data_IF_627676658861
#
_entry.id   IF_627676658861
#
_cell.length_a   1.000
_cell.length_b   1.000
_cell.length_c   1.000
_cell.angle_alpha   90.00
_cell.angle_beta   90.00
_cell.angle_gamma   90.00
#
_symmetry.space_group_name_H-M   'P 1'
#
loop_
_entity.id
_entity.type
_entity.pdbx_description
1 polymer ?
#
# COMPACT_ATOMS: atom_id res chain seq x y z
N UNK A 1 28.62 21.85 1.19
CA UNK A 1 28.14 20.74 1.25
C UNK A 1 26.63 20.33 1.48
N UNK A 2 26.46 21.19 2.82
CA UNK A 2 24.87 21.25 3.68
C UNK A 2 23.64 21.71 2.71
N UNK A 3 24.44 22.37 1.90
CA UNK A 3 22.87 23.18 1.15
C UNK A 3 22.85 22.75 0.04
N UNK A 4 23.77 21.92 -0.32
CA UNK A 4 23.10 21.05 -1.66
C UNK A 4 21.54 20.11 -1.69
N UNK A 5 21.74 19.76 -0.44
CA UNK A 5 20.99 18.32 -0.35
C UNK A 5 19.21 19.03 0.53
N UNK A 6 19.86 20.06 0.67
CA UNK A 6 18.02 21.36 1.16
C UNK A 6 17.60 21.71 0.06
N UNK A 7 18.08 21.63 -0.75
CA UNK A 7 17.63 22.27 -2.20
C UNK A 7 16.93 21.10 -3.18
N UNK A 8 17.26 19.83 -2.71
CA UNK A 8 16.84 18.72 -3.21
C UNK A 8 15.31 18.41 -2.81
N UNK A 9 15.42 18.50 -1.65
CA UNK A 9 13.71 18.32 -1.03
C UNK A 9 12.80 19.54 -1.35
N UNK A 10 13.48 20.54 -1.93
CA UNK A 10 12.46 21.84 -2.18
C UNK A 10 12.27 21.64 -3.65
N UNK A 11 13.05 20.91 -4.50
CA UNK A 11 12.94 20.86 -5.76
C UNK A 11 11.74 20.13 -6.35
N UNK A 12 12.13 19.03 -5.62
CA UNK A 12 10.95 17.59 -6.09
C UNK A 12 9.30 18.24 -5.82
N UNK A 13 8.46 19.22 -5.37
CA UNK A 13 7.24 19.48 -5.13
C UNK A 13 6.71 20.68 -6.03
N UNK A 14 7.52 21.09 -6.87
CA UNK A 14 7.25 22.26 -7.84
C UNK A 14 6.68 22.05 -9.33
N UNK A 15 5.73 21.14 -9.80
CA UNK A 15 5.49 20.86 -11.07
C UNK A 15 3.65 20.69 -10.79
N UNK A 16 2.89 21.51 -10.32
CA UNK A 16 1.79 21.32 -10.65
C UNK A 16 0.91 22.96 -10.43
N UNK A 17 1.13 23.62 -11.40
CA UNK A 17 0.63 24.94 -11.40
C UNK A 17 -0.55 25.02 -12.23
N UNK A 18 -1.73 26.10 -11.80
CA UNK A 18 -2.75 26.68 -11.46
C UNK A 18 -4.12 26.97 -11.92
N UNK A 19 -5.02 27.26 -10.78
CA UNK A 19 -6.54 27.36 -11.90
C UNK A 19 -6.97 28.24 -9.81
N UNK A 20 -7.06 29.53 -10.60
CA UNK A 20 -7.21 30.31 -8.73
C UNK A 20 -8.83 30.24 -8.28
N UNK A 21 -8.75 29.78 -6.78
CA UNK A 21 -9.58 29.91 -5.80
C UNK A 21 -9.06 31.14 -4.87
N UNK A 22 -9.33 32.02 -4.96
CA UNK A 22 -8.98 32.83 -3.46
C UNK A 22 -9.54 32.37 -2.07
N UNK A 23 -9.18 31.47 -1.54
CA UNK A 23 -9.61 30.55 -0.57
C UNK A 23 -9.49 31.68 0.61
N UNK A 24 -10.16 32.02 1.15
CA UNK A 24 -10.40 32.89 2.63
C UNK A 24 -9.42 31.94 3.58
N UNK A 25 -8.56 32.83 4.65
CA UNK A 25 -7.80 32.31 5.28
C UNK A 25 -8.51 31.86 6.37
N UNK A 26 -8.88 31.08 6.29
CA UNK A 26 -9.80 30.58 8.09
C UNK A 26 -9.23 30.58 9.26
N UNK A 27 -9.27 30.95 9.99
CA UNK A 27 -7.97 31.43 11.09
C UNK A 27 -8.45 30.52 12.62
N UNK A 28 -9.37 29.32 12.20
CA UNK A 28 -9.64 28.59 13.55
C UNK A 28 -9.79 27.61 13.19
N UNK A 29 -8.90 26.52 12.06
CA UNK A 29 -9.26 24.71 11.96
C UNK A 29 -8.11 24.60 13.46
N UNK A 30 -8.86 23.76 13.99
CA UNK A 30 -7.98 23.43 15.41
C UNK A 30 -6.59 22.69 14.95
N UNK A 31 -5.76 23.13 14.84
CA UNK A 31 -4.63 22.60 14.45
C UNK A 31 -4.02 21.83 16.25
N UNK A 32 -4.93 20.98 16.99
CA UNK A 32 -4.74 20.80 18.22
C UNK A 32 -3.39 19.50 17.29
N UNK A 33 -1.89 19.91 18.06
CA UNK A 33 -0.87 18.93 17.59
C UNK A 33 -0.90 17.66 18.38
N UNK A 34 -1.49 18.07 19.51
CA UNK A 34 -1.45 17.16 20.41
C UNK A 34 -2.78 15.75 20.51
N UNK A 35 -3.33 15.56 19.24
CA UNK A 35 -3.62 14.06 19.26
C UNK A 35 -2.51 13.01 19.42
N UNK A 36 -3.04 12.38 19.97
CA UNK A 36 -2.26 10.69 20.00
C UNK A 36 -2.16 10.19 18.80
N UNK A 37 -0.78 10.90 17.31
CA UNK A 37 -0.46 10.11 16.56
C UNK A 37 0.89 9.84 16.58
N UNK A 38 1.31 8.86 16.37
CA UNK A 38 2.83 8.16 16.46
C UNK A 38 3.54 8.62 15.88
N UNK A 39 3.45 9.35 14.23
CA UNK A 39 3.96 9.71 13.26
C UNK A 39 4.70 11.30 13.97
N UNK A 40 3.49 11.84 14.58
CA UNK A 40 3.77 13.26 15.17
C UNK A 40 5.21 13.40 16.22
N UNK A 41 4.81 12.13 16.70
CA UNK A 41 5.68 12.54 17.79
C UNK A 41 7.34 12.34 17.47
N UNK A 42 7.63 11.49 15.81
CA UNK A 42 8.84 11.44 15.04
C UNK A 42 9.03 12.85 14.54
N UNK A 43 8.05 13.20 13.77
CA UNK A 43 8.23 13.86 12.34
C UNK A 43 8.43 15.78 13.30
N UNK A 44 7.55 16.13 14.16
CA UNK A 44 7.44 17.11 15.28
C UNK A 44 8.98 17.33 15.86
N UNK A 45 9.01 16.44 16.44
CA UNK A 45 10.33 16.08 17.50
C UNK A 45 11.67 16.43 16.07
N UNK A 46 11.80 15.80 15.02
CA UNK A 46 12.73 16.02 14.10
C UNK A 46 12.70 17.89 13.73
N UNK A 47 11.59 18.49 13.15
CA UNK A 47 11.54 19.14 12.52
C UNK A 47 11.49 20.60 13.60
N UNK A 48 11.66 20.09 14.95
CA UNK A 48 12.45 21.48 16.04
C UNK A 48 13.48 21.23 15.79
N UNK A 49 14.09 19.91 16.05
CA UNK A 49 15.67 20.02 16.18
C UNK A 49 16.18 20.72 15.15
N UNK A 50 15.55 20.72 13.55
CA UNK A 50 16.22 21.07 12.99
C UNK A 50 15.48 23.10 12.93
N UNK A 51 14.91 23.36 13.34
CA UNK A 51 14.75 24.33 13.25
C UNK A 51 13.59 25.07 12.57
N UNK A 52 13.42 24.18 11.43
CA UNK A 52 12.47 23.98 10.53
C UNK A 52 10.83 24.88 11.42
N UNK A 53 10.08 26.39 10.93
CA UNK A 53 8.66 26.25 11.23
C UNK A 53 7.27 25.33 10.79
N UNK A 54 6.75 24.89 11.34
CA UNK A 54 5.41 24.08 10.58
C UNK A 54 4.06 25.07 9.77
N UNK A 55 4.14 24.57 8.85
CA UNK A 55 3.31 25.43 7.76
C UNK A 55 1.94 23.99 7.38
N UNK A 56 1.08 24.95 8.18
CA UNK A 56 -0.05 23.76 7.87
C UNK A 56 -1.22 24.58 7.14
N UNK A 57 -1.45 22.92 6.10
CA UNK A 57 -2.42 23.45 5.57
C UNK A 57 -4.07 23.91 6.07
N UNK A 58 -4.28 24.49 5.21
CA UNK A 58 -6.08 24.87 5.32
C UNK A 58 -6.81 24.12 5.15
N UNK A 59 -7.74 23.85 5.36
CA UNK A 59 -9.17 23.08 5.30
C UNK A 59 -9.08 22.59 4.15
N UNK A 60 -9.46 23.71 3.54
CA UNK A 60 -9.84 23.44 1.38
C UNK A 60 -8.62 22.61 0.70
N UNK A 61 -7.36 23.09 1.42
CA UNK A 61 -6.68 22.45 0.81
C UNK A 61 -6.54 20.89 1.11
N UNK A 62 -6.49 20.62 2.44
CA UNK A 62 -6.35 19.18 3.27
C UNK A 62 -7.51 18.67 2.61
N UNK A 63 -8.36 18.93 2.71
CA UNK A 63 -9.70 18.01 1.88
C UNK A 63 -9.62 17.97 0.61
N UNK A 64 -9.50 19.00 -0.17
CA UNK A 64 -8.56 18.99 -1.50
C UNK A 64 -7.68 17.57 -2.02
N UNK A 65 -6.59 17.40 -0.81
CA UNK A 65 -5.49 16.68 -0.93
C UNK A 65 -6.12 15.13 -0.87
N UNK A 66 -6.68 14.90 0.19
CA UNK A 66 -7.18 13.89 1.17
C UNK A 66 -8.19 13.15 -0.12
N UNK A 67 -8.95 13.88 -0.89
CA UNK A 67 -10.10 13.28 -1.82
C UNK A 67 -8.96 12.83 -3.06
N UNK A 68 -8.34 13.78 -3.38
CA UNK A 68 -7.48 13.68 -5.08
C UNK A 68 -6.94 12.11 -4.20
N UNK A 69 -5.89 11.70 -3.31
CA UNK A 69 -5.06 10.78 -2.81
C UNK A 69 -5.71 9.54 -2.69
N UNK A 70 -7.03 9.52 -2.12
CA UNK A 70 -7.53 8.63 -1.27
C UNK A 70 -8.88 8.28 -2.78
N UNK A 71 -9.54 8.95 -3.27
CA UNK A 71 -10.50 8.61 -4.13
C UNK A 71 -10.06 8.99 -6.00
N UNK A 72 -8.86 9.73 -5.91
CA UNK A 72 -8.75 9.97 -7.43
C UNK A 72 -9.42 11.53 -7.86
N UNK A 73 -10.51 12.05 -6.87
CA UNK A 73 -11.31 12.92 -7.78
C UNK A 73 -11.12 14.12 -6.70
N UNK A 74 -11.44 14.83 -7.41
CA UNK A 74 -11.69 16.57 -6.14
C UNK A 74 -12.86 16.73 -5.63
N UNK A 75 -12.84 17.11 -4.56
CA UNK A 75 -14.17 17.30 -3.58
C UNK A 75 -15.02 18.83 -4.17
N UNK A 76 -16.39 17.81 -4.23
CA UNK A 76 -17.47 18.69 -5.16
C UNK A 76 -18.39 19.35 -3.97
N UNK A 77 -19.42 20.10 -4.45
CA UNK A 77 -19.81 20.68 -3.39
C UNK A 77 -20.74 20.21 -2.44
N UNK A 78 -21.44 19.33 -2.55
CA UNK A 78 -21.64 17.81 -1.26
C UNK A 78 -20.30 17.39 -0.14
N UNK A 79 -19.64 17.17 -0.62
CA UNK A 79 -18.19 16.76 -0.07
C UNK A 79 -17.97 18.06 1.10
N UNK A 80 -17.90 19.21 0.23
CA UNK A 80 -17.23 20.74 0.82
C UNK A 80 -18.53 21.14 2.01
N UNK A 81 -19.58 20.78 1.46
CA UNK A 81 -20.77 21.15 2.59
C UNK A 81 -20.60 19.64 3.79
N UNK A 82 -20.82 18.77 3.56
CA UNK A 82 -20.63 17.68 4.37
C UNK A 82 -19.07 17.80 5.54
N UNK A 83 -18.46 18.33 4.98
CA UNK A 83 -17.27 17.91 6.01
C UNK A 83 -16.87 19.72 6.30
N UNK A 84 -17.88 20.84 6.29
CA UNK A 84 -17.38 21.91 6.57
C UNK A 84 -17.01 22.50 7.86
N UNK A 85 -17.46 21.80 8.85
CA UNK A 85 -17.24 21.59 10.12
C UNK A 85 -16.23 20.41 10.62
N UNK A 86 -15.47 19.19 9.79
CA UNK A 86 -14.82 17.97 10.24
C UNK A 86 -13.63 18.22 10.61
N UNK A 87 -13.34 17.33 11.47
CA UNK A 87 -11.92 17.07 11.19
C UNK A 87 -11.04 16.90 10.50
N UNK A 88 -9.67 16.39 10.67
CA UNK A 88 -9.06 16.27 9.84
C UNK A 88 -8.88 14.13 9.37
N UNK A 89 -9.37 13.88 10.86
CA UNK A 89 -9.58 12.40 10.89
C UNK A 89 -11.22 11.78 10.12
N UNK A 90 -12.03 12.92 10.48
CA UNK A 90 -13.30 12.56 10.09
C UNK A 90 -13.49 12.69 8.53
N UNK A 91 -12.79 14.32 7.71
CA UNK A 91 -12.32 13.56 6.31
C UNK A 91 -11.92 12.94 5.77
N UNK A 92 -10.54 12.15 6.53
CA UNK A 92 -9.71 10.61 6.02
C UNK A 92 -10.97 9.82 5.74
N UNK A 93 -11.53 9.61 7.11
CA UNK A 93 -12.54 9.16 7.23
C UNK A 93 -13.71 8.68 6.11
N UNK A 94 -14.09 9.71 5.55
CA UNK A 94 -15.57 9.90 4.96
C UNK A 94 -14.72 9.93 2.95
N UNK A 95 -13.47 10.36 3.10
CA UNK A 95 -13.05 9.79 1.94
C UNK A 95 -12.48 8.16 1.95
N UNK A 96 -12.35 7.59 3.11
CA UNK A 96 -11.67 6.11 2.73
C UNK A 96 -13.13 5.34 2.76
N UNK A 97 -14.64 5.92 3.15
CA UNK A 97 -15.16 5.37 3.14
C UNK A 97 -16.54 5.83 1.94
N UNK A 98 -15.80 6.08 0.98
CA UNK A 98 -16.18 5.89 -0.96
C UNK A 98 -15.79 5.22 -1.38
N UNK A 99 -16.81 4.14 -2.27
CA UNK A 99 -16.29 3.27 -3.42
C UNK A 99 -15.38 3.43 -4.09
N UNK A 100 -15.14 4.72 -4.37
CA UNK A 100 -13.96 5.53 -5.50
C UNK A 100 -12.25 4.89 -4.83
N UNK A 101 -12.05 5.50 -3.15
CA UNK A 101 -11.24 4.65 -2.08
C UNK A 101 -10.52 3.17 -2.84
N UNK A 102 -11.54 2.61 -3.13
CA UNK A 102 -11.45 1.14 -3.55
C UNK A 102 -10.89 1.09 -4.63
N UNK A 103 -11.81 1.94 -5.95
CA UNK A 103 -11.24 1.77 -7.15
C UNK A 103 -10.12 2.12 -7.80
N UNK A 104 -9.72 3.27 -7.10
CA UNK A 104 -8.48 3.96 -7.14
C UNK A 104 -7.17 2.98 -6.54
N UNK A 105 -7.30 2.44 -5.31
CA UNK A 105 -6.48 1.62 -4.84
C UNK A 105 -6.43 0.27 -5.72
N UNK A 106 -7.92 -0.08 -6.15
CA UNK A 106 -7.58 -1.23 -7.86
C UNK A 106 -6.69 -0.70 -8.63
N UNK A 107 -6.34 0.54 -9.00
CA UNK A 107 -6.09 0.85 -10.54
C UNK A 107 -4.45 1.04 -10.23
N UNK A 108 -3.93 1.13 -8.73
CA UNK A 108 -2.41 1.30 -8.17
C UNK A 108 -2.16 -0.18 -8.14
N UNK A 109 -2.75 -1.35 -7.97
CA UNK A 109 -2.50 -2.78 -7.38
C UNK A 109 -2.98 -3.07 -8.79
N UNK A 110 -3.35 -2.52 -9.81
CA UNK A 110 -3.63 -3.05 -11.30
C UNK A 110 -1.72 -2.69 -11.87
N UNK A 111 -1.11 -1.77 -11.72
CA UNK A 111 0.09 -1.28 -11.93
C UNK A 111 1.36 -2.42 -11.36
N UNK A 112 1.15 -2.28 -9.78
CA UNK A 112 1.99 -3.17 -8.76
C UNK A 112 1.97 -4.74 -9.29
N UNK A 113 0.70 -5.46 -9.67
CA UNK A 113 0.71 -6.50 -10.57
C UNK A 113 0.94 -6.56 -11.92
N UNK A 114 1.31 -5.76 -12.35
CA UNK A 114 1.74 -5.32 -14.07
C UNK A 114 0.62 -6.13 -14.86
N UNK A 115 -0.48 -6.02 -14.60
CA UNK A 115 -2.19 -5.97 -15.75
C UNK A 115 -1.87 -5.77 -17.13
N UNK A 116 -1.81 -6.91 -17.77
CA UNK A 116 -1.46 -6.80 -19.31
C UNK A 116 -2.30 -7.76 -20.22
N UNK A 117 -2.88 -6.87 -20.93
CA UNK A 117 -3.99 -7.52 -22.00
C UNK A 117 -3.26 -8.82 -22.64
N UNK A 118 -1.61 -8.40 -22.90
CA UNK A 118 -1.16 -9.38 -24.27
C UNK A 118 -0.89 -10.52 -23.50
N UNK A 119 -1.11 -10.62 -22.38
CA UNK A 119 -0.36 -11.67 -21.88
C UNK A 119 -1.41 -12.68 -20.95
N UNK A 120 -2.67 -12.51 -20.41
CA UNK A 120 -3.34 -12.79 -19.84
C UNK A 120 -4.87 -13.42 -20.49
N UNK A 121 -4.20 -14.73 -21.17
CA UNK A 121 -4.82 -15.52 -22.58
C UNK A 121 -6.08 -16.05 -21.94
N UNK A 122 -6.44 -16.24 -20.52
CA UNK A 122 -7.57 -16.62 -19.93
C UNK A 122 -8.35 -15.47 -19.36
N UNK A 123 -8.71 -14.76 -20.24
CA UNK A 123 -9.76 -14.11 -19.43
C UNK A 123 -10.45 -13.15 -17.67
N UNK A 124 -10.46 -12.36 -18.19
CA UNK A 124 -10.93 -11.32 -16.95
C UNK A 124 -10.88 -11.55 -15.28
N UNK A 125 -11.74 -13.30 -15.06
CA UNK A 125 -11.72 -13.72 -13.94
C UNK A 125 -10.61 -13.93 -13.24
N UNK A 126 -9.41 -13.85 -13.73
CA UNK A 126 -8.01 -14.35 -13.11
C UNK A 126 -7.31 -12.64 -12.55
N UNK A 127 -7.72 -12.06 -13.32
CA UNK A 127 -7.64 -10.40 -12.91
C UNK A 127 -8.88 -10.22 -12.03
N UNK A 128 -9.70 -10.83 -11.93
CA UNK A 128 -10.91 -10.35 -10.70
C UNK A 128 -10.93 -10.92 -9.26
N UNK A 129 -10.28 -11.68 -9.62
CA UNK A 129 -9.57 -12.77 -8.23
C UNK A 129 -8.39 -11.49 -7.37
N UNK A 130 -7.45 -11.34 -8.31
CA UNK A 130 -6.44 -10.38 -7.55
C UNK A 130 -7.23 -8.90 -7.19
N UNK A 131 -7.87 -8.73 -8.03
CA UNK A 131 -8.91 -7.54 -7.83
C UNK A 131 -9.99 -7.38 -6.91
N UNK A 132 -10.71 -8.33 -6.51
CA UNK A 132 -11.57 -9.05 -5.39
C UNK A 132 -10.48 -8.67 -4.44
N UNK A 133 -9.47 -9.63 -3.84
CA UNK A 133 -8.95 -8.93 -3.10
C UNK A 133 -8.00 -7.81 -2.82
N UNK A 134 -7.83 -6.90 -3.74
CA UNK A 134 -7.09 -5.22 -2.98
C UNK A 134 -8.94 -4.88 -2.95
N UNK A 135 -9.78 -5.00 -3.44
CA UNK A 135 -10.82 -4.59 -2.97
C UNK A 135 -11.82 -4.79 -1.47
N UNK A 136 -11.03 -6.31 -1.16
CA UNK A 136 -10.98 -6.63 0.32
C UNK A 136 -10.33 -6.17 1.17
N UNK A 137 -8.91 -5.39 0.84
CA UNK A 137 -7.82 -5.19 1.53
C UNK A 137 -8.62 -3.97 1.99
N UNK A 138 -8.65 -3.05 0.97
CA UNK A 138 -9.16 -1.49 1.12
C UNK A 138 -10.32 -1.38 1.80
N UNK A 139 -11.70 -2.41 1.65
CA UNK A 139 -12.81 -2.18 2.53
C UNK A 139 -12.60 -2.24 3.84
N UNK A 140 -11.65 -3.22 4.38
CA UNK A 140 -11.22 -3.99 5.50
C UNK A 140 -11.62 -5.33 5.74
N UNK A 141 -12.27 -5.87 5.18
CA UNK A 141 -12.75 -7.31 5.10
C UNK A 141 -11.65 -8.60 5.58
N UNK A 142 -10.60 -8.09 4.75
CA UNK A 142 -8.77 -8.63 4.79
C UNK A 142 -8.01 -7.76 5.51
N UNK A 143 -7.03 -8.64 6.68
CA UNK A 143 -5.58 -7.84 6.67
C UNK A 143 -4.64 -7.90 5.89
N UNK A 144 -3.67 -7.30 5.73
CA UNK A 144 -2.66 -7.37 4.82
C UNK A 144 -1.55 -8.47 4.62
N UNK A 145 -1.76 -9.28 6.12
CA UNK A 145 -0.90 -10.34 6.06
C UNK A 145 -1.88 -11.74 5.20
N UNK A 146 -2.83 -11.81 5.41
CA UNK A 146 -4.05 -12.61 4.98
C UNK A 146 -4.04 -12.20 3.39
N UNK A 147 -3.82 -10.98 3.14
CA UNK A 147 -3.91 -10.64 1.75
C UNK A 147 -2.50 -10.90 0.64
N UNK A 148 -1.51 -10.63 1.14
CA UNK A 148 -0.43 -11.12 0.68
C UNK A 148 -0.43 -12.35 0.29
N UNK A 149 -0.73 -13.88 1.52
CA UNK A 149 -0.64 -15.21 1.48
C UNK A 149 -1.86 -15.55 0.20
N UNK A 150 -2.75 -14.78 0.22
CA UNK A 150 -3.79 -15.06 -1.02
C UNK A 150 -3.15 -14.68 -1.82
N UNK A 151 -2.76 -13.50 -2.59
CA UNK A 151 -2.14 -13.18 -3.73
C UNK A 151 -1.43 -13.86 -4.04
N UNK A 152 -0.76 -14.83 -3.24
CA UNK A 152 0.59 -15.66 -3.93
C UNK A 152 0.00 -17.16 -4.13
N UNK A 153 -1.49 -17.35 -4.17
CA UNK A 153 -2.03 -18.55 -4.30
C UNK A 153 -2.90 -18.05 -6.05
N UNK A 154 -2.91 -16.64 -6.05
CA UNK A 154 -3.87 -16.64 -7.33
C UNK A 154 -3.55 -16.80 -8.44
N UNK A 155 -4.65 -17.77 -9.26
CA UNK A 155 -3.59 -17.71 -10.79
C UNK A 155 -3.21 -16.82 -11.43
N UNK A 156 -4.00 -16.14 -10.94
CA UNK A 156 -3.07 -14.18 -12.22
C UNK A 156 -1.96 -14.49 -11.84
N UNK A 157 -1.48 -14.03 -10.75
CA UNK A 157 -0.10 -14.28 -9.82
C UNK A 157 0.49 -15.56 -10.64
N UNK A 158 0.43 -16.29 -10.13
CA UNK A 158 1.22 -17.99 -10.59
C UNK A 158 1.18 -18.50 -11.95
N UNK A 159 -0.09 -17.93 -13.10
CA UNK A 159 0.34 -18.00 -14.33
C UNK A 159 1.29 -16.80 -14.54
N UNK A 160 1.25 -15.54 -14.40
CA UNK A 160 2.30 -14.16 -14.78
C UNK A 160 3.51 -14.38 -14.82
N UNK A 161 3.95 -15.52 -14.05
CA UNK A 161 5.61 -16.04 -13.57
C UNK A 161 6.02 -16.98 -13.72
N UNK A 162 6.95 -17.29 -14.91
CA UNK A 162 7.21 -18.32 -15.54
C UNK A 162 7.78 -19.65 -14.78
N UNK A 163 8.33 -19.35 -13.90
CA UNK A 163 9.03 -20.10 -12.66
C UNK A 163 9.34 -19.68 -11.29
N UNK A 164 9.53 -20.87 -11.04
CA UNK A 164 9.24 -20.41 -9.07
C UNK A 164 10.76 -19.51 -9.22
N UNK A 165 11.70 -18.89 -9.69
CA UNK A 165 12.81 -18.09 -9.14
C UNK A 165 12.05 -16.91 -9.48
N UNK A 166 11.16 -16.30 -10.67
CA UNK A 166 10.69 -15.80 -11.14
C UNK A 166 9.50 -15.13 -9.97
N UNK A 167 8.62 -15.96 -9.46
CA UNK A 167 7.52 -16.06 -8.40
C UNK A 167 8.09 -15.81 -7.07
N UNK A 168 9.23 -15.85 -6.59
CA UNK A 168 10.35 -15.83 -5.41
C UNK A 168 10.14 -14.74 -5.49
N UNK A 169 10.94 -13.94 -6.65
CA UNK A 169 11.59 -12.34 -6.95
C UNK A 169 10.30 -11.63 -6.38
N UNK A 170 9.48 -11.35 -7.62
CA UNK A 170 8.16 -10.83 -7.60
C UNK A 170 7.85 -10.98 -6.22
N UNK A 171 7.85 -12.05 -5.29
CA UNK A 171 7.21 -11.97 -4.01
C UNK A 171 7.57 -10.96 -3.19
N UNK A 172 8.87 -11.12 -2.89
CA UNK A 172 9.78 -10.70 -2.37
C UNK A 172 10.06 -9.09 -2.40
N UNK A 173 10.15 -8.48 -3.46
CA UNK A 173 10.46 -7.42 -4.08
C UNK A 173 7.95 -7.02 -3.66
N UNK A 174 7.86 -7.08 -4.03
CA UNK A 174 6.20 -6.91 -3.72
C UNK A 174 5.95 -6.70 -2.09
N UNK A 175 6.42 -7.66 -0.93
CA UNK A 175 5.93 -7.88 0.62
C UNK A 175 7.17 -7.60 0.94
N UNK A 176 8.25 -7.36 0.82
CA UNK A 176 9.58 -6.67 1.71
C UNK A 176 10.23 -6.03 0.48
N UNK A 177 10.13 -5.66 -0.12
CA UNK A 177 11.20 -4.59 -1.07
C UNK A 177 12.16 -4.69 -1.73
N UNK A 178 12.86 -5.89 -1.61
CA UNK A 178 14.01 -6.42 -1.70
C UNK A 178 13.72 -7.47 -2.80
N UNK A 179 15.16 -7.62 -3.99
CA UNK A 179 15.14 -8.84 -4.42
C UNK A 179 15.92 -9.76 -4.02
N UNK A 180 15.50 -11.10 -4.13
CA UNK A 180 16.36 -11.94 -3.66
C UNK A 180 17.66 -12.33 -3.70
N UNK A 181 18.65 -12.71 -2.89
CA UNK A 181 19.99 -13.28 -3.54
C UNK A 181 20.12 -14.90 -3.11
N UNK A 182 20.94 -15.29 -4.22
CA UNK A 182 21.41 -16.70 -4.07
C UNK A 182 21.84 -17.42 -3.27
N UNK A 183 21.78 -18.27 -2.93
CA UNK A 183 20.98 -19.53 -2.80
C UNK A 183 19.66 -19.46 -2.26
N UNK A 184 19.35 -18.39 -1.60
CA UNK A 184 17.76 -18.05 -1.14
C UNK A 184 16.71 -18.28 -1.99
N UNK A 185 16.89 -17.80 -2.88
CA UNK A 185 15.93 -17.94 -4.04
C UNK A 185 15.36 -19.19 -4.42
N UNK A 186 16.25 -19.92 -4.68
CA UNK A 186 16.17 -21.75 -4.75
C UNK A 186 15.53 -22.41 -3.79
N UNK A 187 15.41 -22.18 -2.83
CA UNK A 187 14.72 -22.80 -1.63
C UNK A 187 13.43 -22.20 -1.80
N UNK A 188 13.27 -20.98 -1.82
CA UNK A 188 12.08 -20.46 -1.50
C UNK A 188 11.12 -20.62 -2.94
N UNK A 189 12.13 -20.45 -4.13
CA UNK A 189 10.96 -20.64 -5.40
C UNK A 189 10.85 -22.36 -5.80
N UNK A 190 11.01 -23.47 -4.89
CA UNK A 190 10.74 -24.77 -4.46
C UNK A 190 9.23 -24.88 -4.11
N UNK A 191 9.10 -23.83 -2.90
CA UNK A 191 7.37 -23.55 -2.87
C UNK A 191 6.61 -22.97 -3.94
N UNK A 192 7.10 -22.53 -5.12
CA UNK A 192 6.19 -22.33 -6.18
C UNK A 192 6.04 -23.43 -7.11
N UNK A 193 7.34 -24.33 -7.01
CA UNK A 193 7.48 -25.55 -8.26
C UNK A 193 6.28 -26.55 -8.12
N UNK A 194 6.21 -26.37 -7.05
CA UNK A 194 5.10 -27.68 -6.38
C UNK A 194 3.57 -27.42 -6.62
N UNK A 195 3.14 -26.05 -7.13
CA UNK A 195 2.04 -25.44 -8.24
C UNK A 195 2.42 -25.73 -9.99
N UNK A 196 3.24 -27.10 -10.15
CA UNK A 196 2.59 -27.05 -11.48
C UNK A 196 1.29 -28.02 -11.44
N UNK A 197 0.16 -27.65 -12.11
CA UNK A 197 -1.05 -28.73 -12.75
C UNK A 197 -0.43 -30.23 -13.06
N UNK A 198 -0.12 -30.96 -11.95
CA UNK A 198 -0.14 -32.33 -12.78
C UNK A 198 -1.49 -33.22 -12.66
N UNK A 199 -2.58 -33.10 -13.26
CA UNK A 199 -2.95 -34.30 -13.98
C UNK A 199 -2.87 -35.61 -14.25
N UNK A 200 -2.36 -36.75 -13.30
CA UNK A 200 -1.62 -38.07 -13.45
C UNK A 200 -2.13 -38.66 -14.16
N UNK A 201 -3.31 -38.94 -15.20
CA UNK A 201 -3.39 -40.05 -15.60
C UNK A 201 -3.82 -39.49 -17.33
N UNK A 202 -4.32 -37.98 -17.70
CA UNK A 202 -4.68 -37.95 -18.92
C UNK A 202 -4.22 -36.57 -19.55
N UNK A 203 -2.96 -37.14 -20.66
CA UNK A 203 -2.68 -35.58 -21.28
C UNK A 203 -3.52 -35.02 -21.99
N UNK A 204 -4.74 -34.80 -21.46
CA UNK A 204 -5.68 -33.64 -22.09
C UNK A 204 -5.72 -32.57 -21.30
N UNK A 205 -5.44 -31.81 -21.78
CA UNK A 205 -5.51 -30.29 -21.18
C UNK A 205 -7.18 -29.54 -20.90
N UNK A 206 -7.74 -30.02 -20.18
CA UNK A 206 -9.09 -29.35 -20.35
C UNK A 206 -8.36 -28.08 -18.70
N UNK A 207 -8.47 -26.87 -18.85
CA UNK A 207 -8.83 -25.47 -17.81
C UNK A 207 -9.82 -26.02 -17.31
N UNK A 208 -10.53 -26.82 -16.72
CA UNK A 208 -11.83 -26.80 -15.78
C UNK A 208 -11.27 -26.33 -14.52
N UNK A 209 -11.16 -24.77 -14.25
CA UNK A 209 -11.32 -24.29 -12.74
C UNK A 209 -12.01 -24.93 -11.75
N UNK A 210 -12.31 -26.09 -11.84
CA UNK A 210 -12.89 -26.43 -10.61
C UNK A 210 -11.93 -27.66 -9.90
N UNK A 211 -11.05 -26.97 -9.18
CA UNK A 211 -10.71 -27.78 -7.79
C UNK A 211 -12.33 -28.55 -7.27
N UNK A 212 -12.34 -29.81 -7.41
CA UNK A 212 -13.79 -30.74 -7.04
C UNK A 212 -14.21 -30.10 -5.60
N UNK A 213 -15.27 -28.91 -5.79
CA UNK A 213 -15.86 -28.62 -4.70
C UNK A 213 -17.36 -29.78 -4.17
N UNK A 214 -17.05 -30.81 -4.80
CA UNK A 214 -18.08 -31.58 -3.76
C UNK A 214 -17.95 -32.15 -2.71
N UNK A 215 -18.32 -31.99 -1.86
CA UNK A 215 -18.41 -32.63 -0.42
C UNK A 215 -17.37 -32.16 1.04
N UNK A 216 -16.25 -31.04 0.74
CA UNK A 216 -15.77 -30.97 2.11
C UNK A 216 -15.76 -29.21 1.67
N UNK A 217 -16.38 -28.68 3.10
CA UNK A 217 -16.62 -27.38 3.59
C UNK A 217 -15.29 -26.25 4.12
N UNK A 218 -14.06 -27.45 3.91
CA UNK A 218 -12.68 -26.72 4.71
C UNK A 218 -11.32 -26.53 3.49
N UNK A 219 -11.61 -25.18 2.87
CA UNK A 219 -10.89 -25.15 1.84
C UNK A 219 -9.83 -24.57 2.03
N UNK A 220 -8.94 -25.42 2.98
CA UNK A 220 -7.30 -25.09 3.76
C UNK A 220 -6.19 -26.11 2.99
N UNK A 221 -6.98 -27.21 2.39
CA UNK A 221 -5.74 -28.61 2.73
C UNK A 221 -5.58 -29.26 1.34
N UNK A 222 -6.20 -28.94 -0.59
CA UNK A 222 -6.20 -29.75 -1.27
C UNK A 222 -5.85 -29.44 -2.76
N UNK A 223 -4.83 -28.87 -3.11
CA UNK A 223 -4.39 -28.61 -4.16
C UNK A 223 -2.70 -28.82 -4.48
N UNK A 224 -2.15 -29.76 -3.48
CA UNK A 224 -0.92 -29.91 -3.63
C UNK A 224 -0.22 -30.29 -4.86
N UNK A 225 0.51 -29.70 -5.36
CA UNK A 225 1.49 -30.92 -6.83
C UNK A 225 2.78 -30.91 -6.35
N UNK A 226 2.79 -32.73 -5.78
CA UNK A 226 4.30 -32.99 -6.36
C UNK A 226 5.54 -32.81 -7.54
N UNK A 227 5.87 -31.88 -7.42
CA UNK A 227 7.57 -31.90 -8.65
C UNK A 227 8.70 -31.40 -7.36
N UNK A 228 9.38 -32.57 -6.85
CA UNK A 228 10.46 -31.98 -6.01
C UNK A 228 10.51 -31.31 -4.68
N UNK A 229 9.78 -30.58 -4.66
CA UNK A 229 9.68 -29.53 -2.97
C UNK A 229 9.56 -30.97 -2.22
N UNK A 230 10.11 -30.49 -1.03
CA UNK A 230 9.85 -31.48 0.31
C UNK A 230 7.64 -31.10 0.68
N UNK A 231 7.80 -32.59 1.38
CA UNK A 231 6.15 -32.37 1.92
C UNK A 231 5.86 -31.44 2.81
N UNK A 232 5.25 -30.14 2.41
CA UNK A 232 5.43 -28.79 3.33
C UNK A 232 5.71 -27.24 2.01
N UNK A 233 6.14 -27.64 1.43
CA UNK A 233 6.79 -26.54 0.44
C UNK A 233 5.36 -26.08 -0.47
N UNK A 234 5.28 -25.14 -0.11
CA UNK A 234 3.55 -24.78 -1.03
C UNK A 234 3.21 -22.74 -1.06
N UNK A 235 2.68 -22.52 -1.79
CA UNK A 235 2.84 -21.10 -2.11
C UNK A 235 1.82 -20.66 -0.92
N UNK A 236 1.00 -21.27 0.33
CA UNK A 236 0.57 -21.08 1.21
C UNK A 236 2.06 -21.15 2.27
N UNK A 237 2.57 -21.76 2.48
CA UNK A 237 3.69 -22.07 3.14
C UNK A 237 5.15 -20.64 2.75
N UNK A 238 5.18 -20.59 1.56
CA UNK A 238 5.79 -19.67 0.81
C UNK A 238 5.10 -17.60 1.71
N UNK A 239 3.74 -17.63 1.28
CA UNK A 239 3.26 -16.73 2.15
C UNK A 239 3.26 -16.74 3.66
N UNK A 240 3.13 -17.49 4.40
CA UNK A 240 3.21 -17.94 6.03
C UNK A 240 4.96 -17.61 6.39
N UNK A 241 5.97 -18.14 5.75
CA UNK A 241 7.06 -17.05 5.76
C UNK A 241 7.40 -15.47 5.60
N UNK A 242 7.08 -15.21 4.08
CA UNK A 242 6.74 -13.92 3.90
C UNK A 242 6.67 -13.40 5.47
N UNK A 243 5.27 -13.29 5.75
CA UNK A 243 4.37 -12.49 6.61
C UNK A 243 5.40 -12.83 8.27
N UNK A 244 5.88 -13.67 8.62
CA UNK A 244 6.66 -13.97 9.49
C UNK A 244 7.65 -13.00 9.89
N UNK A 245 8.59 -12.69 8.38
CA UNK A 245 9.59 -11.83 8.65
C UNK A 245 9.08 -10.75 9.21
N UNK A 246 10.03 -9.77 9.79
CA UNK A 246 9.98 -8.30 10.69
C UNK A 246 9.95 -7.20 9.48
N UNK A 247 10.45 -7.42 8.43
CA UNK A 247 10.43 -6.39 7.12
C UNK A 247 9.36 -6.60 6.54
N UNK A 248 8.84 -7.59 6.56
CA UNK A 248 6.91 -7.49 5.83
C UNK A 248 5.81 -6.40 6.70
N UNK A 249 6.30 -6.20 7.88
CA UNK A 249 5.48 -5.04 8.46
C UNK A 249 6.08 -3.14 7.78
N UNK A 250 6.98 -3.46 8.19
CA UNK A 250 7.91 -2.12 7.90
C UNK A 250 8.29 -2.08 6.67
N UNK A 251 8.48 -2.74 5.43
CA UNK A 251 7.75 -2.75 4.04
C UNK A 251 6.56 -2.22 3.71
N UNK A 252 5.33 -3.01 3.99
CA UNK A 252 4.17 -2.68 4.09
C UNK A 252 3.61 -1.41 4.20
N UNK A 253 4.14 -1.05 5.52
CA UNK A 253 4.00 1.18 5.75
C UNK A 253 4.85 1.37 5.13
N UNK A 254 6.43 1.32 5.12
CA UNK A 254 6.96 2.31 3.74
C UNK A 254 6.09 2.59 2.43
N UNK A 255 5.80 1.59 2.06
CA UNK A 255 4.95 1.73 0.86
C UNK A 255 3.95 2.40 1.07
N UNK A 256 2.87 2.37 1.84
CA UNK A 256 1.93 4.14 2.18
C UNK A 256 2.41 4.46 2.51
N UNK A 257 3.57 4.86 3.32
CA UNK A 257 4.50 6.30 3.27
C UNK A 257 4.58 6.80 2.48
N UNK A 258 5.52 6.13 1.58
CA UNK A 258 5.49 6.56 0.26
C UNK A 258 4.49 6.97 -0.86
N UNK A 259 3.51 6.20 -0.70
CA UNK A 259 2.34 6.39 -1.61
C UNK A 259 1.51 8.20 -1.15
N UNK A 260 1.70 8.18 0.27
CA UNK A 260 0.70 9.79 0.33
C UNK A 260 1.78 10.91 0.87
N UNK A 261 3.33 10.12 1.55
CA UNK A 261 3.82 11.45 1.53
C UNK A 261 4.90 11.72 0.27
N UNK A 262 5.25 10.39 -0.47
CA UNK A 262 6.40 10.37 -1.72
C UNK A 262 7.67 10.25 -1.60
N UNK A 263 7.55 10.42 -0.33
CA UNK A 263 9.71 10.17 0.51
C UNK A 263 9.54 9.02 0.81
N UNK A 264 10.79 8.19 1.13
CA UNK A 264 11.62 6.85 1.96
C UNK A 264 11.51 7.19 3.40
N UNK A 265 10.52 6.81 4.24
CA UNK A 265 11.09 6.55 5.66
C UNK A 265 12.53 6.89 6.34
N UNK A 266 13.17 6.01 5.85
CA UNK A 266 14.45 4.99 5.71
C UNK A 266 15.09 6.21 5.54
N UNK A 267 15.08 7.02 4.44
CA UNK A 267 16.64 7.82 4.62
C UNK A 267 16.36 9.08 5.14
N UNK A 268 15.38 9.45 6.03
CA UNK A 268 15.38 11.01 6.91
C UNK A 268 14.84 10.15 8.41
N UNK A 269 14.64 9.20 8.96
CA UNK A 269 14.11 9.24 10.09
C UNK A 269 13.54 7.65 9.92
N UNK A 270 15.10 6.76 9.88
CA UNK A 270 14.53 4.86 10.11
C UNK A 270 14.55 4.90 11.54
N UNK A 271 13.90 5.63 12.44
CA UNK A 271 13.51 5.43 13.50
C UNK A 271 12.32 5.14 13.27
N UNK A 272 11.38 5.96 12.89
CA UNK A 272 9.95 6.14 12.19
C UNK A 272 9.64 4.79 11.42
N UNK A 273 10.33 4.24 10.75
CA UNK A 273 10.12 2.86 9.95
C UNK A 273 9.60 1.63 10.53
N UNK A 274 10.89 1.85 11.96
CA UNK A 274 10.46 0.34 12.60
C UNK A 274 9.52 0.62 13.73
N UNK A 275 8.92 1.86 14.16
CA UNK A 275 8.05 2.53 14.91
C UNK A 275 6.54 2.39 13.67
N UNK A 276 5.84 2.39 12.72
CA UNK A 276 4.93 2.25 11.50
C UNK A 276 5.10 0.62 11.82
N UNK A 277 6.14 0.05 11.01
CA UNK A 277 6.40 -1.65 11.38
C UNK A 277 5.80 -2.34 12.76
N UNK A 278 5.93 -1.71 13.14
CA UNK A 278 5.65 -2.33 14.96
C UNK A 278 3.87 -2.05 14.80
N UNK A 279 3.44 -0.51 14.99
CA UNK A 279 1.74 -0.24 14.70
C UNK A 279 1.50 -1.03 13.75
N UNK A 280 2.03 -1.16 12.72
CA UNK A 280 1.09 -2.12 12.00
C UNK A 280 0.92 -3.74 12.08
N UNK A 281 2.17 -4.15 12.74
CA UNK A 281 1.61 -5.59 13.11
C UNK A 281 0.92 -5.56 14.29
N UNK A 282 1.17 -4.47 14.97
CA UNK A 282 0.39 -4.29 16.56
C UNK A 282 -1.00 -4.36 16.00
N UNK A 283 -1.40 -3.60 14.69
CA UNK A 283 -3.42 -4.14 15.05
C UNK A 283 -3.50 -4.81 14.24
N UNK A 284 -2.84 -6.03 13.98
CA UNK A 284 -2.71 -7.41 13.08
C UNK A 284 -3.01 -7.30 11.44
N UNK A 285 -2.13 -5.71 10.97
CA UNK A 285 -2.07 -5.46 9.72
C UNK A 285 -2.97 -4.52 9.05
N UNK A 286 -3.51 -4.22 9.81
CA UNK A 286 -4.94 -3.10 9.19
C UNK A 286 -4.10 -1.91 8.40
N UNK A 287 -4.08 -2.28 7.22
CA UNK A 287 -3.81 -1.80 6.22
C UNK A 287 -4.84 -0.36 6.00
N UNK A 288 -6.45 -0.37 6.41
CA UNK A 288 -6.83 1.15 6.71
C UNK A 288 -6.47 1.74 7.39
N UNK A 289 -6.51 1.10 9.14
CA UNK A 289 -5.76 2.04 10.40
C UNK A 289 -4.87 2.65 9.80
N UNK A 290 -3.97 2.13 9.20
CA UNK A 290 -2.31 2.43 8.54
C UNK A 290 -2.52 3.46 7.64
N UNK A 291 -3.19 3.42 6.80
CA UNK A 291 -3.97 4.94 5.89
C UNK A 291 -4.16 6.05 7.02
N UNK A 292 -5.37 5.69 7.64
CA UNK A 292 -5.71 7.03 8.26
C UNK A 292 -4.55 7.69 9.26
N UNK A 293 -3.61 6.37 10.15
CA UNK A 293 -2.25 7.47 10.45
C UNK A 293 -1.44 8.11 9.87
N UNK A 294 -1.05 7.76 8.82
CA UNK A 294 -0.38 8.51 7.74
C UNK A 294 -1.65 9.95 7.20
N UNK A 295 -2.19 9.76 7.27
CA UNK A 295 -3.23 10.97 6.04
C UNK A 295 -3.52 11.99 7.08
N UNK A 296 -3.81 11.50 8.45
CA UNK A 296 -3.69 12.49 9.27
C UNK A 296 -2.67 12.78 10.11
N UNK A 297 -1.36 12.48 9.94
CA UNK A 297 -0.40 12.82 10.39
C UNK A 297 0.44 14.83 10.36
N UNK A 298 0.52 14.67 10.95
CA UNK A 298 1.36 16.48 10.97
C UNK A 298 2.10 16.09 9.63
N UNK A 299 3.48 15.11 9.01
CA UNK A 299 3.62 15.18 8.11
C UNK A 299 2.48 15.10 7.18
N UNK A 300 1.94 14.49 6.68
CA UNK A 300 0.67 15.00 5.91
C UNK A 300 -0.05 16.14 5.51
N UNK A 301 -0.04 16.50 6.55
CA UNK A 301 -0.92 18.21 6.56
C UNK A 301 0.02 19.22 6.42
N UNK A 302 1.16 19.22 6.56
CA UNK A 302 2.04 20.26 5.82
C UNK A 302 1.34 21.11 4.72
N UNK A 303 1.50 21.97 4.99
CA UNK A 303 0.90 22.95 2.91
C UNK A 303 2.11 23.04 2.08
N UNK A 304 2.03 23.10 0.77
CA UNK A 304 2.96 23.31 -0.12
C UNK A 304 3.03 24.81 -0.11
N UNK A 305 2.15 25.75 0.13
CA UNK A 305 2.42 27.46 -0.26
C UNK A 305 3.64 27.17 0.53
N UNK A 306 4.64 28.07 0.01
CA UNK A 306 5.87 29.08 0.36
C UNK A 306 4.86 29.86 1.05
N UNK A 307 6.03 30.73 1.62
CA UNK A 307 5.20 31.93 2.75
C UNK A 307 5.89 32.91 2.14
N UNK A 308 5.23 34.06 1.60
CA UNK A 308 5.30 34.95 1.10
C UNK A 308 6.42 35.67 1.01
N UNK A 309 7.21 35.65 2.98
CA UNK A 309 7.90 36.28 3.47
C UNK A 309 9.17 35.13 3.09
N UNK A 310 9.11 33.92 2.36
CA UNK A 310 10.49 33.44 1.95
C UNK A 310 10.85 33.55 0.29
N UNK A 311 9.93 34.35 -0.04
CA UNK A 311 10.29 34.81 -1.41
C UNK A 311 10.99 35.83 -1.61
N UNK A 312 11.65 36.97 -0.54
CA UNK A 312 12.78 37.27 -0.32
C UNK A 312 13.70 37.34 -0.51
N UNK A 313 14.29 37.22 -2.11
CA UNK A 313 15.54 36.66 -2.02
C UNK A 313 15.70 37.84 -3.18
#
# INVERSE_FOLDING_TARGET
MKNKFIKKIIFFFALVLISDLTVSRDKSFDFNPYYNNLIDSYVLARLDRLGVSHNWAGKAELMRRLSLDLTGEVPDEQDRNNLADSSRMEMALYFMNKPEFIVTSQLIYADVFKYSKAFMFSRETQIAGLNDLVGRLHDGSIMYDVFARKVLMEPAFLSRFTSGVDRTTVAMELFLGYTPVTPYDFEFANMFNGYRLVDNKDRTYTWDGKCDNSETRNIEESCVANVSGMIGDSPVDAGNILVSLPSFAEYGATVLWRRYIGEDPDAVLPELTSALGRHFSDTGYDLRELTLLIVTSAAYAQSNKFRDDDLVL
#
